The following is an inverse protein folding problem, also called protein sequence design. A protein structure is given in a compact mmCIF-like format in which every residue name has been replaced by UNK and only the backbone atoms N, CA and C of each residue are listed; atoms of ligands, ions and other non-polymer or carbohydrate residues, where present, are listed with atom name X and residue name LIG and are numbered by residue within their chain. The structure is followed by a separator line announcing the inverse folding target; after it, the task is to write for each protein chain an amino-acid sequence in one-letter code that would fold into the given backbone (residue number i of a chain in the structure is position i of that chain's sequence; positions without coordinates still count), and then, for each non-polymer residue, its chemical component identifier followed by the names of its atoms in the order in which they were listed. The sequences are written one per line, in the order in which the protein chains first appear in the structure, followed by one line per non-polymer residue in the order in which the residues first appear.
data_IF_446594962588
#
_entry.id   IF_446594962588
#
_cell.length_a   1.000
_cell.length_b   1.000
_cell.length_c   1.000
_cell.angle_alpha   90.00
_cell.angle_beta   90.00
_cell.angle_gamma   90.00
#
_symmetry.space_group_name_H-M   'P 1'
#
loop_
_entity.id
_entity.type
_entity.pdbx_description
1 polymer ?
#
# COMPACT_ATOMS: atom_id res chain seq x y z
N UNK A 1 -64.24 23.05 -25.38
CA UNK A 1 -65.22 22.08 -25.76
C UNK A 1 -64.76 21.86 -27.15
N UNK A 2 -64.09 21.03 -27.58
CA UNK A 2 -64.30 20.03 -28.90
C UNK A 2 -63.07 19.02 -28.81
N UNK A 3 -64.00 17.72 -28.92
CA UNK A 3 -63.51 16.43 -28.57
C UNK A 3 -61.94 16.25 -30.36
N UNK A 4 -60.79 15.67 -29.15
CA UNK A 4 -59.66 15.10 -30.43
C UNK A 4 -60.44 13.53 -30.26
N UNK A 5 -60.41 12.60 -30.95
CA UNK A 5 -60.90 11.22 -31.22
C UNK A 5 -59.69 10.71 -30.85
N UNK A 6 -59.83 9.00 -30.35
CA UNK A 6 -59.34 8.38 -29.65
C UNK A 6 -59.04 7.28 -31.38
N UNK A 7 -57.68 7.00 -31.53
CA UNK A 7 -57.53 6.04 -32.93
C UNK A 7 -56.51 4.79 -31.96
N UNK A 8 -57.33 3.81 -32.45
CA UNK A 8 -57.03 2.19 -31.83
C UNK A 8 -55.70 1.83 -33.04
N UNK A 9 -54.75 1.35 -32.17
CA UNK A 9 -53.31 0.93 -32.75
C UNK A 9 -53.87 -0.55 -33.16
N UNK A 10 -53.83 -1.36 -34.35
CA UNK A 10 -53.83 -2.67 -34.56
C UNK A 10 -52.35 -3.51 -34.59
N UNK A 11 -52.47 -4.55 -33.63
CA UNK A 11 -51.59 -5.28 -33.83
C UNK A 11 -50.99 -5.83 -35.32
N UNK A 12 -49.95 -5.83 -36.08
CA UNK A 12 -49.19 -6.42 -36.56
C UNK A 12 -47.82 -6.59 -36.83
N UNK A 13 -47.49 -8.18 -36.57
CA UNK A 13 -46.04 -8.73 -37.45
C UNK A 13 -44.85 -8.81 -36.50
N UNK A 14 -44.47 -10.06 -35.75
CA UNK A 14 -43.20 -10.57 -35.74
C UNK A 14 -42.58 -10.93 -36.61
N UNK A 15 -41.09 -10.32 -36.98
CA UNK A 15 -40.49 -10.30 -37.25
C UNK A 15 -39.13 -10.95 -36.85
N UNK A 16 -38.39 -11.86 -36.32
CA UNK A 16 -37.46 -12.15 -35.22
C UNK A 16 -35.97 -11.89 -35.19
N UNK A 17 -35.19 -11.22 -34.46
CA UNK A 17 -33.69 -11.34 -34.17
C UNK A 17 -33.15 -12.74 -33.58
N UNK A 18 -32.70 -13.64 -34.58
CA UNK A 18 -32.62 -14.90 -34.06
C UNK A 18 -31.28 -15.25 -33.27
N UNK A 19 -31.64 -14.70 -32.30
CA UNK A 19 -30.40 -14.90 -30.97
C UNK A 19 -30.91 -14.72 -29.39
N UNK A 20 -31.56 -16.07 -29.52
CA UNK A 20 -31.54 -16.57 -27.19
C UNK A 20 -30.07 -15.88 -27.13
N UNK A 21 -29.96 -14.75 -25.99
CA UNK A 21 -28.96 -14.55 -25.71
C UNK A 21 -29.10 -15.36 -24.08
N UNK A 22 -28.65 -16.55 -24.09
CA UNK A 22 -28.59 -17.35 -22.66
C UNK A 22 -28.16 -16.24 -21.18
N UNK A 23 -29.03 -15.72 -20.54
CA UNK A 23 -29.02 -15.11 -19.20
C UNK A 23 -28.63 -16.08 -18.61
N UNK A 24 -27.32 -16.62 -18.63
CA UNK A 24 -26.67 -17.18 -17.35
C UNK A 24 -26.22 -16.45 -16.75
N UNK A 25 -27.10 -16.31 -15.70
CA UNK A 25 -27.44 -15.78 -14.00
C UNK A 25 -25.74 -16.27 -13.84
N UNK A 26 -25.34 -15.82 -13.60
CA UNK A 26 -23.57 -16.22 -12.94
C UNK A 26 -23.70 -16.02 -12.03
N UNK A 27 -24.04 -17.57 -11.10
CA UNK A 27 -24.01 -17.85 -9.76
C UNK A 27 -23.16 -16.89 -8.96
N UNK A 28 -23.52 -16.19 -7.44
CA UNK A 28 -22.66 -15.61 -7.11
C UNK A 28 -21.79 -16.86 -6.18
N UNK A 29 -20.76 -16.24 -6.68
CA UNK A 29 -19.47 -17.31 -6.27
C UNK A 29 -19.48 -17.97 -4.93
N UNK A 30 -19.81 -19.60 -4.69
CA UNK A 30 -19.57 -19.78 -3.18
C UNK A 30 -18.19 -20.32 -2.95
N UNK A 31 -17.73 -19.36 -1.89
CA UNK A 31 -16.21 -19.34 -1.99
C UNK A 31 -15.79 -21.18 -1.50
N UNK A 32 -16.95 -21.78 -1.19
CA UNK A 32 -16.44 -23.18 -0.19
C UNK A 32 -16.26 -23.88 -1.70
N UNK A 33 -17.16 -24.16 -2.82
CA UNK A 33 -16.94 -24.36 -4.36
C UNK A 33 -16.18 -24.29 -4.80
N UNK A 34 -15.41 -22.97 -4.66
CA UNK A 34 -14.96 -22.51 -5.71
C UNK A 34 -13.23 -23.07 -4.76
N UNK A 35 -13.18 -23.52 -3.55
CA UNK A 35 -11.80 -24.10 -2.99
C UNK A 35 -11.56 -25.77 -2.91
N UNK A 36 -13.10 -26.23 -2.90
CA UNK A 36 -13.14 -27.49 -3.23
C UNK A 36 -12.87 -28.37 -4.76
N UNK A 37 -13.53 -27.40 -5.69
CA UNK A 37 -13.19 -27.53 -6.36
C UNK A 37 -12.04 -27.59 -7.32
N UNK A 38 -11.00 -27.19 -6.61
CA UNK A 38 -9.78 -26.61 -6.82
C UNK A 38 -7.82 -27.34 -6.24
N UNK A 39 -8.73 -28.32 -5.32
CA UNK A 39 -7.53 -28.95 -4.52
C UNK A 39 -7.70 -28.26 -2.99
N UNK A 40 -8.32 -27.47 -2.86
CA UNK A 40 -8.21 -26.61 -1.49
C UNK A 40 -8.76 -27.20 -0.34
N UNK A 41 -9.62 -28.56 -0.58
CA UNK A 41 -10.02 -29.39 0.71
C UNK A 41 -9.46 -29.43 2.22
N UNK A 42 -8.02 -29.34 2.04
CA UNK A 42 -6.76 -29.58 3.40
C UNK A 42 -7.28 -27.51 3.58
N UNK A 43 -7.47 -26.71 2.90
CA UNK A 43 -7.18 -25.18 3.60
C UNK A 43 -8.73 -24.95 3.72
N UNK A 44 -9.76 -25.75 3.38
CA UNK A 44 -11.12 -25.45 4.40
C UNK A 44 -11.24 -26.20 5.42
N UNK A 45 -10.86 -27.40 5.23
CA UNK A 45 -10.67 -28.14 6.62
C UNK A 45 -10.07 -27.27 8.05
N UNK A 46 -8.85 -26.89 7.62
CA UNK A 46 -7.83 -25.94 8.19
C UNK A 46 -8.23 -24.96 8.96
N UNK A 47 -8.87 -23.57 7.57
CA UNK A 47 -9.59 -22.70 8.12
C UNK A 47 -11.27 -22.63 8.85
N UNK A 48 -11.57 -23.87 8.79
CA UNK A 48 -12.80 -24.34 9.52
C UNK A 48 -12.77 -24.89 11.01
N UNK A 49 -11.27 -25.39 11.34
CA UNK A 49 -10.63 -26.24 12.71
C UNK A 49 -9.81 -25.05 12.89
N UNK A 50 -9.62 -24.04 12.76
CA UNK A 50 -8.79 -22.75 13.62
C UNK A 50 -7.66 -23.22 13.32
N UNK A 51 -6.98 -24.92 12.49
CA UNK A 51 -5.84 -24.79 12.85
C UNK A 51 -5.02 -25.18 11.64
N UNK A 52 -4.02 -24.07 11.78
CA UNK A 52 -3.28 -23.59 10.09
C UNK A 52 -3.89 -22.81 9.81
N UNK A 53 -4.39 -21.40 10.00
CA UNK A 53 -5.00 -20.63 9.80
C UNK A 53 -2.95 -19.53 9.08
N UNK A 54 -2.04 -20.13 8.89
CA UNK A 54 -0.93 -19.78 8.53
C UNK A 54 -0.89 -18.61 7.38
N UNK A 55 0.09 -17.73 6.99
CA UNK A 55 0.17 -16.98 6.40
C UNK A 55 0.17 -17.66 4.60
N UNK A 56 1.25 -18.83 4.65
CA UNK A 56 1.08 -20.01 3.20
C UNK A 56 -0.35 -19.97 3.24
N UNK A 57 -1.22 -20.65 4.37
CA UNK A 57 -2.58 -21.54 4.04
C UNK A 57 -3.16 -20.30 3.39
N UNK A 58 -3.35 -19.01 3.97
CA UNK A 58 -3.69 -17.84 3.13
C UNK A 58 -3.68 -17.25 2.07
N UNK A 59 -2.16 -17.41 1.59
CA UNK A 59 -1.46 -17.41 0.28
C UNK A 59 -2.09 -17.88 -0.78
N UNK A 60 -2.64 -20.16 0.00
CA UNK A 60 -2.98 -20.63 -1.18
C UNK A 60 -4.28 -20.66 -1.16
N UNK A 61 -4.76 -20.01 0.22
CA UNK A 61 -6.28 -19.88 -0.29
C UNK A 61 -6.65 -18.68 -1.57
N UNK A 62 -5.93 -17.62 -1.17
CA UNK A 62 -6.18 -16.34 -2.02
C UNK A 62 -6.24 -16.73 -3.64
N UNK A 63 -4.98 -17.49 -3.63
CA UNK A 63 -4.22 -17.89 -5.33
C UNK A 63 -5.75 -18.54 -5.90
N UNK A 64 -6.06 -19.75 -4.99
CA UNK A 64 -7.20 -20.97 -5.33
C UNK A 64 -8.32 -19.74 -5.74
N UNK A 65 -8.68 -18.79 -4.90
CA UNK A 65 -9.66 -18.31 -5.10
C UNK A 65 -10.11 -17.05 -6.34
N UNK A 66 -8.94 -16.42 -6.35
CA UNK A 66 -8.37 -15.75 -7.65
C UNK A 66 -8.43 -16.55 -9.32
N UNK A 67 -7.74 -17.30 -8.61
CA UNK A 67 -8.13 -18.57 -10.10
C UNK A 67 -9.20 -18.91 -10.54
N UNK A 68 -10.11 -19.09 -9.38
CA UNK A 68 -11.74 -19.28 -9.84
C UNK A 68 -12.14 -17.96 -10.44
N UNK A 69 -11.96 -16.33 -9.76
CA UNK A 69 -12.41 -15.73 -9.93
C UNK A 69 -12.02 -15.50 -11.32
N UNK A 70 -10.71 -15.53 -12.17
CA UNK A 70 -10.06 -14.97 -13.28
C UNK A 70 -11.35 -16.32 -14.00
N UNK A 71 -11.48 -17.70 -13.76
CA UNK A 71 -11.97 -18.65 -14.35
C UNK A 71 -13.52 -18.18 -14.47
N UNK A 72 -14.26 -17.71 -14.00
CA UNK A 72 -15.82 -17.09 -14.34
C UNK A 72 -15.79 -15.94 -14.32
N UNK A 73 -14.92 -14.71 -14.47
CA UNK A 73 -15.22 -13.77 -14.73
C UNK A 73 -14.15 -13.12 -15.70
N UNK A 74 -13.21 -13.69 -16.30
CA UNK A 74 -12.05 -13.10 -17.11
C UNK A 74 -11.16 -12.74 -16.20
N UNK A 75 -9.72 -12.32 -17.28
CA UNK A 75 -8.37 -11.95 -16.20
C UNK A 75 -9.24 -10.15 -15.57
N UNK A 76 -10.20 -9.84 -15.73
CA UNK A 76 -10.31 -8.26 -15.39
C UNK A 76 -11.40 -8.22 -14.84
N UNK A 77 -11.87 -9.22 -13.66
CA UNK A 77 -13.40 -8.84 -12.78
C UNK A 77 -13.67 -7.46 -12.58
N UNK A 78 -14.75 -6.99 -12.42
CA UNK A 78 -15.92 -6.04 -11.92
C UNK A 78 -14.91 -5.92 -10.39
N UNK A 79 -15.47 -4.46 -10.13
CA UNK A 79 -15.16 -4.35 -8.62
C UNK A 79 -15.98 -4.92 -8.26
N UNK A 80 -17.28 -5.00 -7.65
CA UNK A 80 -18.41 -5.38 -7.14
C UNK A 80 -17.84 -7.01 -7.09
N UNK A 81 -17.63 -7.57 -8.15
CA UNK A 81 -17.61 -9.28 -8.00
C UNK A 81 -16.08 -9.29 -7.43
N UNK A 82 -15.14 -8.12 -7.03
CA UNK A 82 -14.22 -8.41 -6.08
C UNK A 82 -14.53 -8.03 -4.73
N UNK A 83 -15.34 -6.93 -4.65
CA UNK A 83 -15.68 -6.72 -3.06
C UNK A 83 -16.81 -7.99 -2.54
N UNK A 84 -17.70 -8.68 -3.43
CA UNK A 84 -18.29 -9.60 -3.07
C UNK A 84 -17.84 -10.50 -2.80
N UNK A 85 -16.89 -11.38 -3.22
CA UNK A 85 -16.15 -12.52 -2.72
C UNK A 85 -15.37 -11.86 -1.58
N UNK A 86 -14.50 -11.02 -1.35
CA UNK A 86 -13.99 -10.15 -0.08
C UNK A 86 -14.86 -10.45 0.78
N UNK A 87 -16.26 -10.31 0.49
CA UNK A 87 -16.90 -10.09 1.71
C UNK A 87 -17.51 -11.89 2.13
N UNK A 88 -17.74 -12.94 1.15
CA UNK A 88 -18.09 -14.25 0.90
C UNK A 88 -17.07 -14.46 1.99
N UNK A 89 -15.67 -14.39 1.96
CA UNK A 89 -14.61 -15.07 2.54
C UNK A 89 -15.14 -14.38 3.62
N UNK A 90 -14.99 -13.62 4.03
CA UNK A 90 -14.86 -12.55 5.24
C UNK A 90 -16.42 -13.16 6.38
N UNK A 91 -17.41 -13.46 5.55
CA UNK A 91 -18.56 -14.32 6.01
C UNK A 91 -18.74 -16.04 6.70
N UNK A 92 -17.70 -16.52 5.61
CA UNK A 92 -17.56 -17.70 5.39
C UNK A 92 -16.10 -18.11 6.25
N UNK A 93 -15.34 -17.47 6.62
CA UNK A 93 -13.86 -17.82 7.43
C UNK A 93 -14.54 -16.25 8.49
N UNK A 94 -15.30 -16.36 9.47
CA UNK A 94 -14.81 -14.99 10.93
C UNK A 94 -14.72 -15.08 10.99
N UNK A 95 -12.88 -15.72 11.54
CA UNK A 95 -12.15 -15.14 12.57
C UNK A 95 -10.63 -14.62 11.30
N UNK A 96 -10.88 -14.61 10.05
CA UNK A 96 -10.49 -13.20 9.24
C UNK A 96 -10.68 -12.19 9.38
N UNK A 97 -11.86 -12.03 10.34
CA UNK A 97 -12.30 -10.93 10.26
C UNK A 97 -11.11 -10.58 11.79
N UNK A 98 -9.92 -9.60 11.60
CA UNK A 98 -9.60 -8.99 12.47
C UNK A 98 -10.40 -8.23 13.37
N UNK A 99 -10.51 -8.44 14.69
CA UNK A 99 -11.31 -7.42 15.60
C UNK A 99 -10.53 -5.99 15.99
N UNK A 100 -9.50 -5.97 16.10
CA UNK A 100 -8.88 -4.70 15.50
C UNK A 100 -8.68 -3.69 14.49
N UNK A 101 -8.24 -4.16 13.52
CA UNK A 101 -8.53 -3.70 12.24
C UNK A 101 -6.66 -3.79 11.31
N UNK A 102 -6.00 -3.79 11.74
CA UNK A 102 -5.11 -4.26 11.61
C UNK A 102 -4.16 -5.43 10.66
N UNK A 103 -5.45 -6.41 10.54
CA UNK A 103 -5.47 -7.79 9.58
C UNK A 103 -4.06 -8.76 10.13
N UNK A 104 -3.73 -9.43 8.85
CA UNK A 104 -2.36 -10.31 9.20
C UNK A 104 -1.00 -10.35 8.44
N UNK A 105 -1.10 -8.58 8.59
CA UNK A 105 -0.17 -8.21 7.73
C UNK A 105 1.54 -8.25 7.92
N UNK A 106 1.53 -7.99 9.77
CA UNK A 106 2.79 -8.87 10.47
C UNK A 106 3.40 -10.24 10.08
N UNK A 107 2.41 -10.84 10.31
CA UNK A 107 2.71 -12.27 10.09
C UNK A 107 2.54 -12.86 8.30
N UNK A 108 2.08 -12.00 7.25
CA UNK A 108 2.58 -12.40 5.84
C UNK A 108 3.59 -11.85 5.68
N UNK A 109 3.85 -10.97 5.75
CA UNK A 109 5.19 -10.55 6.19
C UNK A 109 6.32 -11.12 6.29
N UNK A 110 6.55 -11.72 7.39
CA UNK A 110 6.93 -12.07 8.65
C UNK A 110 7.28 -13.77 7.42
N UNK A 111 6.49 -14.13 6.70
CA UNK A 111 6.56 -15.76 5.94
C UNK A 111 7.12 -15.24 4.79
N UNK A 112 6.69 -14.00 4.35
CA UNK A 112 7.46 -13.89 2.85
C UNK A 112 8.87 -13.71 2.91
N UNK A 113 9.56 -13.05 3.94
CA UNK A 113 10.67 -12.53 3.99
C UNK A 113 11.49 -13.21 4.99
N UNK A 114 11.13 -13.72 6.05
CA UNK A 114 11.39 -14.58 7.46
C UNK A 114 11.27 -13.53 8.57
N UNK A 115 11.23 -14.38 9.17
CA UNK A 115 10.96 -13.74 11.18
C UNK A 115 11.95 -12.69 11.26
N UNK A 116 13.52 -13.14 11.42
CA UNK A 116 14.49 -12.53 11.67
C UNK A 116 14.41 -11.06 11.08
N UNK A 117 13.52 -10.94 9.70
CA UNK A 117 13.67 -9.53 9.07
C UNK A 117 12.67 -8.56 9.20
N UNK A 118 11.30 -9.36 10.07
CA UNK A 118 9.89 -8.44 10.38
C UNK A 118 10.91 -6.87 11.03
N UNK A 119 11.40 -7.48 12.25
CA UNK A 119 11.10 -5.94 13.36
C UNK A 119 12.47 -5.00 13.01
N UNK A 120 13.03 -4.93 11.83
CA UNK A 120 14.73 -4.78 11.04
C UNK A 120 14.25 -3.43 11.24
N UNK A 121 13.29 -2.29 10.97
CA UNK A 121 13.16 -0.90 10.86
C UNK A 121 13.38 -0.81 12.39
N UNK A 122 12.57 -1.21 13.44
CA UNK A 122 12.36 -0.87 14.94
C UNK A 122 13.93 -1.20 15.46
N UNK A 123 14.70 -2.16 15.41
CA UNK A 123 16.08 -2.73 15.81
C UNK A 123 16.92 -1.69 14.70
N UNK A 124 17.21 -1.11 13.72
CA UNK A 124 18.03 -0.32 12.85
C UNK A 124 18.06 1.13 13.31
N UNK A 125 16.80 1.03 13.72
CA UNK A 125 16.20 2.73 13.48
C UNK A 125 16.57 3.77 14.96
N UNK A 126 17.54 3.23 15.54
CA UNK A 126 18.26 3.65 16.59
C UNK A 126 18.50 5.46 16.87
N UNK A 127 18.53 6.04 17.94
CA UNK A 127 18.98 7.79 18.17
C UNK A 127 20.36 8.10 17.48
N UNK A 128 21.42 7.13 17.27
CA UNK A 128 22.49 6.91 17.05
C UNK A 128 22.64 6.78 14.74
N UNK A 129 21.60 6.00 14.78
CA UNK A 129 21.37 6.20 13.08
C UNK A 129 20.84 7.49 12.60
N UNK A 130 19.66 8.01 13.26
CA UNK A 130 18.85 9.21 13.24
C UNK A 130 20.22 10.40 12.91
N UNK A 131 20.97 10.25 14.08
CA UNK A 131 21.80 11.67 14.39
C UNK A 131 23.08 10.95 13.07
N UNK A 132 23.04 9.82 12.72
CA UNK A 132 24.33 10.23 11.83
C UNK A 132 23.52 10.24 10.23
N UNK A 133 22.26 10.13 10.17
CA UNK A 133 21.65 10.38 8.57
C UNK A 133 21.70 12.08 8.97
N UNK A 134 21.18 12.66 9.55
CA UNK A 134 20.81 14.30 9.84
C UNK A 134 22.11 14.67 9.61
N UNK A 135 23.34 14.48 10.45
CA UNK A 135 24.58 14.32 9.62
C UNK A 135 25.47 13.94 8.25
N UNK A 136 24.73 13.06 8.01
CA UNK A 136 24.80 13.01 6.30
C UNK A 136 23.76 14.17 5.42
N UNK A 137 22.90 14.70 5.83
CA UNK A 137 22.24 15.36 5.20
C UNK A 137 22.89 16.66 5.38
N UNK A 138 23.35 16.47 6.24
CA UNK A 138 24.44 18.20 6.66
C UNK A 138 25.35 18.11 5.47
N UNK A 139 26.32 16.95 5.45
CA UNK A 139 27.37 17.10 4.38
C UNK A 139 27.08 17.08 3.10
N UNK A 140 25.76 16.45 2.59
CA UNK A 140 25.61 16.76 1.36
C UNK A 140 25.03 17.94 1.30
N UNK A 141 25.45 19.27 1.56
CA UNK A 141 24.84 20.72 1.61
C UNK A 141 25.43 21.46 0.23
N UNK A 142 25.85 21.30 -0.85
CA UNK A 142 26.57 21.95 -1.74
C UNK A 142 25.08 22.42 -2.75
N UNK A 143 24.25 22.25 -2.61
CA UNK A 143 23.51 22.87 -3.41
C UNK A 143 21.44 22.78 -3.41
N UNK A 144 20.84 22.59 -2.23
CA UNK A 144 19.66 22.18 -1.98
C UNK A 144 19.18 23.07 -0.95
N UNK A 145 18.73 23.99 -0.67
CA UNK A 145 18.22 24.46 0.34
C UNK A 145 17.62 23.89 0.90
N UNK A 146 17.68 22.82 2.09
CA UNK A 146 17.07 22.36 2.58
C UNK A 146 15.76 22.62 3.45
N UNK A 147 14.99 23.29 3.46
CA UNK A 147 14.42 24.54 3.68
C UNK A 147 14.17 24.55 5.76
N UNK A 148 13.03 24.94 5.73
CA UNK A 148 12.42 25.34 7.23
C UNK A 148 12.18 24.07 7.88
N UNK A 149 11.81 22.41 7.20
CA UNK A 149 11.39 21.34 7.04
C UNK A 149 12.99 20.14 7.82
N UNK A 150 13.73 20.88 7.09
CA UNK A 150 14.93 20.08 7.86
C UNK A 150 15.70 20.53 9.12
N UNK A 151 15.55 21.81 8.89
CA UNK A 151 15.64 22.47 10.14
C UNK A 151 14.79 22.35 11.55
N UNK A 152 13.35 22.40 11.05
CA UNK A 152 12.47 21.84 12.35
C UNK A 152 12.57 20.13 12.55
N UNK A 153 13.24 18.91 11.62
CA UNK A 153 13.74 18.18 12.32
C UNK A 153 14.67 17.89 12.90
N UNK A 154 15.68 18.66 12.55
CA UNK A 154 17.03 18.47 13.29
C UNK A 154 17.11 18.97 14.97
N UNK A 155 16.26 19.77 15.11
CA UNK A 155 15.88 20.24 16.35
C UNK A 155 14.17 19.70 17.20
N UNK A 156 13.98 18.30 16.71
CA UNK A 156 13.01 17.64 16.92
C UNK A 156 13.44 17.08 18.46
N UNK A 157 12.38 17.03 19.42
CA UNK A 157 12.65 16.35 20.64
C UNK A 157 13.12 14.75 20.29
N UNK A 158 12.49 14.54 19.38
CA UNK A 158 12.63 12.55 19.11
C UNK A 158 13.48 12.37 17.82
N UNK A 159 15.23 11.97 17.93
CA UNK A 159 15.64 12.18 16.92
C UNK A 159 15.15 11.17 16.00
N UNK A 160 14.12 10.30 15.95
CA UNK A 160 13.51 8.92 15.19
C UNK A 160 13.16 9.69 14.06
N UNK A 161 12.36 10.16 14.18
CA UNK A 161 12.19 11.42 13.31
C UNK A 161 12.68 11.97 12.42
N UNK A 162 14.01 11.64 12.45
CA UNK A 162 14.87 12.43 11.18
C UNK A 162 14.59 10.89 10.25
N UNK A 163 14.04 10.25 10.11
CA UNK A 163 13.33 9.30 9.06
C UNK A 163 12.94 10.20 7.91
N UNK A 164 11.85 11.37 8.48
CA UNK A 164 11.45 11.69 7.26
C UNK A 164 12.63 13.23 6.86
N UNK A 165 13.59 12.95 6.69
CA UNK A 165 14.65 13.95 5.94
C UNK A 165 15.31 12.68 4.79
N UNK A 166 14.75 11.34 4.92
CA UNK A 166 14.89 10.91 3.49
C UNK A 166 14.97 11.41 2.38
N UNK A 167 13.56 11.46 1.91
CA UNK A 167 13.59 11.97 0.62
C UNK A 167 13.99 13.71 0.51
N UNK A 168 14.72 14.00 1.04
CA UNK A 168 15.74 15.94 0.98
C UNK A 168 16.62 15.64 0.38
N UNK A 169 17.33 14.84 0.42
CA UNK A 169 18.53 13.89 -0.40
C UNK A 169 18.91 12.81 -1.24
N UNK A 170 17.63 12.11 -1.01
CA UNK A 170 18.28 10.98 -1.36
C UNK A 170 16.96 11.12 -3.42
N UNK A 171 17.80 11.68 -4.08
CA UNK A 171 17.60 11.53 -5.56
C UNK A 171 15.94 11.29 -5.50
N UNK A 172 14.98 12.22 -6.18
CA UNK A 172 13.60 12.16 -6.42
C UNK A 172 13.32 10.96 -7.61
N UNK A 173 12.47 10.36 -7.35
CA UNK A 173 11.98 9.94 -8.67
C UNK A 173 11.50 10.47 -9.96
N UNK A 174 10.93 9.88 -11.26
CA UNK A 174 10.21 10.49 -12.38
C UNK A 174 9.07 10.38 -12.01
N UNK A 175 8.07 11.58 -12.07
CA UNK A 175 6.97 11.12 -12.36
C UNK A 175 6.27 11.47 -13.74
N UNK A 176 4.93 11.02 -13.86
CA UNK A 176 3.95 11.37 -15.01
C UNK A 176 3.97 13.02 -14.63
N UNK A 177 3.52 13.47 -15.99
CA UNK A 177 2.97 15.44 -15.61
C UNK A 177 1.74 15.25 -16.64
N UNK A 178 2.03 14.25 -17.71
CA UNK A 178 1.18 14.47 -18.62
C UNK A 178 0.89 13.46 -19.26
N UNK A 179 -0.19 13.09 -19.93
CA UNK A 179 -0.23 11.90 -21.08
C UNK A 179 0.93 11.75 -22.02
N UNK A 180 1.74 10.83 -21.91
CA UNK A 180 2.90 10.25 -22.81
C UNK A 180 4.30 11.62 -21.81
N UNK A 181 4.74 12.44 -21.04
CA UNK A 181 5.24 13.19 -20.59
C UNK A 181 5.83 12.91 -19.19
N UNK A 182 6.81 12.90 -18.77
CA UNK A 182 7.76 12.57 -16.78
C UNK A 182 8.15 13.95 -16.79
N UNK A 183 8.49 13.91 -16.09
CA UNK A 183 9.42 15.02 -15.02
C UNK A 183 9.79 14.20 -14.25
N UNK A 184 10.83 14.81 -13.66
CA UNK A 184 11.16 15.13 -12.14
C UNK A 184 10.44 15.40 -10.95
N UNK A 185 10.44 14.80 -10.01
CA UNK A 185 9.92 15.04 -8.91
C UNK A 185 10.54 16.17 -8.14
N UNK A 186 10.15 16.90 -7.62
CA UNK A 186 10.85 17.74 -6.28
C UNK A 186 11.44 17.48 -4.96
N UNK A 187 12.16 17.49 -4.34
CA UNK A 187 12.01 17.24 -3.18
C UNK A 187 10.70 17.21 -2.03
N UNK A 188 10.21 18.08 -2.53
CA UNK A 188 8.78 18.92 -1.67
C UNK A 188 7.65 17.66 -1.53
N UNK A 189 7.88 17.32 -3.02
CA UNK A 189 6.89 16.35 -3.76
C UNK A 189 7.03 15.02 -2.92
N UNK A 190 8.47 14.57 -2.94
CA UNK A 190 8.92 13.33 -2.22
C UNK A 190 9.04 13.52 -0.23
N UNK A 191 9.11 14.71 -0.35
CA UNK A 191 8.57 14.56 1.24
C UNK A 191 6.79 14.10 1.70
N UNK A 192 6.14 14.77 0.76
CA UNK A 192 4.92 14.76 0.78
C UNK A 192 4.17 13.07 0.59
N UNK A 193 5.30 12.58 -0.66
CA UNK A 193 4.28 11.36 -0.88
C UNK A 193 5.06 10.30 -0.21
N UNK A 194 5.92 10.57 0.48
CA UNK A 194 6.44 9.87 1.70
C UNK A 194 5.64 9.85 2.90
N UNK A 195 5.16 10.88 3.43
CA UNK A 195 4.50 11.56 4.63
C UNK A 195 3.93 12.42 4.27
N UNK A 196 2.64 12.01 4.48
CA UNK A 196 1.60 13.15 4.01
C UNK A 196 1.39 14.01 5.51
N UNK A 197 1.52 15.19 5.22
CA UNK A 197 1.15 15.92 6.46
C UNK A 197 0.26 16.78 6.25
N UNK A 198 -0.84 16.48 7.61
CA UNK A 198 -2.07 17.51 7.66
C UNK A 198 -1.96 18.16 9.30
N UNK A 199 -2.73 18.93 9.42
CA UNK A 199 -2.81 20.16 10.62
C UNK A 199 -3.87 18.92 11.49
N UNK A 200 -3.47 18.92 13.20
CA UNK A 200 -4.05 18.47 13.97
C UNK A 200 -5.90 19.18 13.89
N UNK A 201 -7.05 18.01 14.00
CA UNK A 201 -8.13 18.64 13.71
C UNK A 201 -8.67 18.64 12.14
N UNK A 202 -7.86 17.68 11.41
CA UNK A 202 -8.30 17.64 9.72
C UNK A 202 -9.54 16.21 10.19
N UNK A 203 -10.04 16.55 9.45
CA UNK A 203 -11.12 15.31 9.38
C UNK A 203 -11.02 14.27 7.91
N UNK A 204 -10.47 13.89 9.12
CA UNK A 204 -10.36 12.23 8.57
C UNK A 204 -11.61 11.60 7.32
N UNK A 205 -12.29 11.17 7.34
CA UNK A 205 -13.45 10.90 6.51
C UNK A 205 -13.55 11.73 5.29
N UNK A 206 -13.42 13.16 5.33
CA UNK A 206 -13.82 14.23 4.42
C UNK A 206 -12.21 14.16 3.56
N UNK A 207 -11.00 13.91 4.40
CA UNK A 207 -10.14 14.18 3.41
C UNK A 207 -9.94 13.10 2.42
N UNK A 208 -9.88 11.47 3.67
CA UNK A 208 -10.04 10.36 2.62
C UNK A 208 -11.05 10.14 1.41
N UNK A 209 -12.19 10.77 1.61
CA UNK A 209 -12.88 11.63 0.29
C UNK A 209 -12.60 11.94 -1.39
N UNK A 210 -11.58 13.22 -0.53
CA UNK A 210 -10.71 13.95 -1.34
C UNK A 210 -9.55 13.27 -1.81
N UNK A 211 -9.22 11.93 -1.66
CA UNK A 211 -8.06 11.28 -2.24
C UNK A 211 -8.50 10.40 -3.39
N UNK A 212 -7.54 10.86 -4.63
CA UNK A 212 -7.90 10.45 -5.47
C UNK A 212 -6.62 8.51 -6.11
N UNK A 213 -7.52 7.65 -6.48
CA UNK A 213 -6.51 6.79 -6.28
C UNK A 213 -5.32 7.04 -7.20
N UNK A 214 -5.43 7.65 -8.74
CA UNK A 214 -5.15 8.23 -9.68
C UNK A 214 -3.33 9.18 -9.33
N UNK A 215 -4.04 9.75 -8.28
CA UNK A 215 -3.15 10.94 -8.33
C UNK A 215 -2.33 10.03 -6.91
N UNK A 216 -2.45 9.52 -6.29
CA UNK A 216 -1.95 8.92 -4.91
C UNK A 216 -2.38 7.38 -4.54
N UNK A 217 -1.40 6.71 -4.47
CA UNK A 217 -1.11 5.28 -4.75
C UNK A 217 -1.05 5.42 -3.29
N UNK A 218 -1.98 4.30 -2.62
CA UNK A 218 -1.87 3.52 -1.43
C UNK A 218 -1.62 2.01 -1.62
N UNK A 219 -0.42 2.08 0.06
CA UNK A 219 -0.80 2.22 1.03
C UNK A 219 0.33 3.70 1.18
N UNK A 220 -0.15 4.68 1.96
CA UNK A 220 0.74 5.66 2.44
C UNK A 220 0.42 6.20 3.74
N UNK A 221 1.95 6.94 4.52
CA UNK A 221 1.63 7.07 5.36
C UNK A 221 1.61 8.72 5.82
N UNK A 222 0.11 8.56 6.62
CA UNK A 222 -0.83 10.28 7.44
C UNK A 222 0.11 10.78 8.52
N UNK A 223 0.44 11.83 8.45
CA UNK A 223 0.93 12.55 9.81
C UNK A 223 -0.01 13.62 9.92
N UNK A 224 -0.75 13.78 11.18
CA UNK A 224 -1.14 14.72 12.19
C UNK A 224 -0.14 15.52 13.05
N UNK A 225 -0.16 16.41 12.68
CA UNK A 225 0.91 17.49 13.32
C UNK A 225 1.84 18.01 12.89
N UNK A 226 2.93 18.43 13.35
CA UNK A 226 4.17 19.13 13.01
C UNK A 226 5.43 17.89 12.83
N UNK A 227 5.97 17.72 11.68
CA UNK A 227 6.70 16.81 11.59
C UNK A 227 8.19 16.98 12.58
N UNK A 228 8.62 17.76 13.14
CA UNK A 228 8.91 17.61 14.32
C UNK A 228 8.36 17.06 15.97
N UNK A 229 7.08 17.00 15.99
CA UNK A 229 6.34 16.89 16.95
C UNK A 229 5.14 15.84 16.60
N UNK A 230 5.39 14.85 15.42
CA UNK A 230 4.10 14.42 15.33
C UNK A 230 3.42 13.76 16.32
N UNK A 231 1.74 14.01 15.86
CA UNK A 231 1.05 14.51 16.98
C UNK A 231 0.01 12.70 17.15
N UNK A 232 -0.18 12.69 15.83
CA UNK A 232 -0.53 11.12 15.60
C UNK A 232 -0.15 10.75 14.36
N UNK A 233 -0.43 9.44 14.07
CA UNK A 233 0.58 8.69 12.65
C UNK A 233 -0.69 7.43 12.46
N UNK A 234 -0.94 7.93 10.78
CA UNK A 234 -1.62 6.58 10.25
C UNK A 234 -1.06 6.03 9.16
N UNK A 235 -1.71 4.65 9.09
CA UNK A 235 -1.34 4.24 7.68
C UNK A 235 -2.70 4.35 6.29
N UNK A 236 -2.95 5.08 5.48
CA UNK A 236 -3.91 5.18 4.30
C UNK A 236 -4.09 4.03 3.72
N UNK A 237 -5.27 2.83 3.89
CA UNK A 237 -5.28 2.35 2.53
C UNK A 237 -6.42 1.58 2.53
N UNK A 238 -7.03 1.63 1.32
CA UNK A 238 -8.20 0.95 0.79
C UNK A 238 -9.57 2.69 1.26
N UNK A 239 -9.19 3.81 0.96
CA UNK A 239 -10.01 4.58 1.34
C UNK A 239 -9.83 4.85 2.97
N UNK A 240 -9.61 3.68 4.60
CA UNK A 240 -9.29 4.22 5.55
C UNK A 240 -8.10 4.42 6.04
N UNK A 241 -8.41 4.76 7.18
CA UNK A 241 -7.11 5.49 8.51
C UNK A 241 -6.62 4.16 9.20
N UNK A 242 -5.80 3.53 9.20
CA UNK A 242 -5.28 2.73 10.18
C UNK A 242 -4.13 3.64 10.86
N UNK A 243 -4.83 3.54 12.44
CA UNK A 243 -3.77 4.26 13.42
C UNK A 243 -2.56 3.09 14.03
N UNK A 244 -1.21 4.56 14.05
CA UNK A 244 -0.08 3.87 13.87
C UNK A 244 -0.35 4.20 15.79
N UNK A 245 1.03 3.49 16.44
CA UNK A 245 1.31 3.72 17.96
C UNK A 245 2.70 4.98 17.97
N UNK A 246 3.24 5.31 16.73
CA UNK A 246 4.08 5.99 16.19
C UNK A 246 4.46 6.30 14.78
N UNK A 247 5.46 7.14 14.72
CA UNK A 247 5.39 7.53 13.53
C UNK A 247 5.99 6.38 12.34
N UNK A 248 7.38 6.15 13.49
CA UNK A 248 7.95 4.74 13.06
C UNK A 248 7.22 3.74 12.44
N UNK A 249 6.17 3.37 13.63
CA UNK A 249 5.31 2.23 13.34
C UNK A 249 4.22 2.67 12.17
N UNK A 250 3.83 3.35 11.98
CA UNK A 250 3.13 3.71 10.40
C UNK A 250 4.29 3.83 9.24
N UNK A 251 5.21 3.91 9.31
CA UNK A 251 6.20 3.64 7.88
C UNK A 251 6.65 2.01 7.92
N UNK A 252 6.83 1.26 9.51
CA UNK A 252 6.92 -0.12 9.19
C UNK A 252 5.97 -0.65 8.84
N UNK A 253 4.34 -0.40 9.14
CA UNK A 253 3.51 -1.07 8.28
C UNK A 253 3.07 -0.74 7.00
N UNK A 254 3.45 0.83 6.77
CA UNK A 254 3.27 0.96 5.34
C UNK A 254 4.15 -0.02 4.71
N UNK A 255 5.69 0.32 4.71
CA UNK A 255 6.48 -0.38 3.82
C UNK A 255 5.89 -1.64 4.18
N UNK A 256 5.52 -2.99 4.61
CA UNK A 256 4.76 -4.15 5.26
C UNK A 256 3.94 -4.02 4.37
N UNK A 257 3.26 -3.68 4.06
CA UNK A 257 1.76 -3.37 3.25
C UNK A 257 1.99 -3.50 1.85
N UNK A 258 2.88 -2.42 1.52
CA UNK A 258 3.53 -2.03 -0.05
C UNK A 258 4.04 -3.21 -0.17
N UNK A 259 4.99 -4.51 0.52
CA UNK A 259 5.24 -5.68 0.32
C UNK A 259 4.58 -6.07 0.23
N UNK A 260 3.41 -6.82 1.01
CA UNK A 260 2.76 -7.85 1.52
C UNK A 260 1.91 -7.67 -0.17
N UNK A 261 1.13 -6.45 -0.32
CA UNK A 261 0.12 -6.42 -1.44
C UNK A 261 1.06 -6.44 -2.75
N UNK A 262 1.86 -6.60 -2.54
CA UNK A 262 3.19 -6.18 -4.28
C UNK A 262 2.85 -4.83 -5.17
N UNK A 263 2.68 -4.00 -4.05
CA UNK A 263 2.46 -2.47 -4.54
C UNK A 263 3.67 -1.79 -5.25
N UNK A 264 3.61 -1.21 -6.41
CA UNK A 264 4.76 -0.33 -6.82
C UNK A 264 4.87 1.24 -5.83
N UNK A 265 6.12 1.01 -5.34
CA UNK A 265 6.51 2.38 -4.92
C UNK A 265 5.77 3.55 -5.70
N UNK A 266 5.61 4.47 -4.60
CA UNK A 266 5.54 6.11 -5.20
C UNK A 266 6.41 6.48 -5.70
N UNK A 267 6.45 6.83 -7.07
CA UNK A 267 7.62 7.23 -8.27
C UNK A 267 8.66 8.59 -7.26
N UNK A 268 7.57 9.43 -6.77
CA UNK A 268 8.44 10.90 -6.41
C UNK A 268 9.40 10.43 -5.05
N UNK A 269 9.04 9.17 -4.01
CA UNK A 269 10.28 9.07 -2.94
C UNK A 269 10.44 7.53 -3.53
N UNK A 270 10.50 6.84 -4.55
CA UNK A 270 11.16 5.81 -4.85
C UNK A 270 12.19 5.62 -3.84
N UNK A 271 13.27 6.20 -4.04
CA UNK A 271 14.60 5.86 -3.97
C UNK A 271 14.61 5.93 -2.44
N UNK A 272 13.68 6.70 -1.67
CA UNK A 272 13.69 6.32 -0.19
C UNK A 272 12.87 5.28 0.17
N UNK A 273 11.81 4.56 -0.21
CA UNK A 273 11.34 3.54 0.03
C UNK A 273 11.90 2.30 -0.63
N UNK A 274 13.43 2.38 -1.42
CA UNK A 274 14.54 1.14 -2.07
C UNK A 274 15.40 1.41 -0.90
N UNK A 275 15.58 2.45 -0.22
CA UNK A 275 16.59 2.46 0.75
C UNK A 275 15.99 1.94 2.02
N UNK A 276 14.67 1.92 2.52
CA UNK A 276 14.00 0.80 3.29
C UNK A 276 13.82 -0.69 3.06
N UNK A 277 13.55 -0.54 1.88
CA UNK A 277 13.60 -2.47 1.36
C UNK A 277 15.17 -2.41 1.50
N UNK A 278 16.38 -2.13 0.87
CA UNK A 278 17.43 -2.55 1.26
C UNK A 278 18.71 -2.66 2.39
N UNK A 279 18.53 -1.17 2.56
CA UNK A 279 19.12 -1.03 3.64
C UNK A 279 18.96 -1.67 5.09
N UNK A 280 17.63 -0.82 5.60
CA UNK A 280 16.90 -1.45 6.69
C UNK A 280 16.72 -2.63 6.65
N UNK A 281 15.28 -3.01 5.73
CA UNK A 281 14.99 -4.51 5.59
C UNK A 281 16.28 -6.02 5.08
N UNK A 282 16.49 -5.25 4.71
CA UNK A 282 17.86 -5.98 3.91
C UNK A 282 17.03 -6.87 2.96
N UNK A 283 16.49 -6.79 2.02
CA UNK A 283 15.78 -7.45 0.71
C UNK A 283 16.65 -7.20 -0.46
N UNK A 284 17.03 -7.96 -0.89
CA UNK A 284 18.10 -7.49 -1.79
C UNK A 284 17.17 -8.10 -3.06
N UNK A 285 15.92 -8.45 -3.21
CA UNK A 285 15.05 -8.22 -4.45
C UNK A 285 15.39 -7.25 -4.97
N UNK A 286 14.96 -6.98 -6.45
CA UNK A 286 15.04 -5.94 -7.61
C UNK A 286 13.86 -5.23 -7.09
N UNK A 287 13.65 -4.30 -7.07
CA UNK A 287 12.49 -3.40 -6.74
C UNK A 287 11.74 -3.17 -8.30
N UNK A 288 10.65 -3.51 -8.18
CA UNK A 288 9.64 -3.77 -9.99
C UNK A 288 10.51 -2.42 -10.71
N UNK A 289 10.84 -2.78 -12.16
CA UNK A 289 11.08 -2.40 -13.46
C UNK A 289 12.25 -1.40 -12.97
N UNK A 290 13.80 -1.75 -11.90
CA UNK A 290 14.53 -1.52 -12.00
C UNK A 290 15.61 -2.39 -11.43
N UNK A 291 16.87 -2.31 -11.85
CA UNK A 291 17.81 -3.40 -11.75
C UNK A 291 18.87 -2.64 -10.63
N UNK A 292 19.34 -3.61 -9.82
CA UNK A 292 20.57 -2.42 -9.19
C UNK A 292 20.28 -1.52 -8.13
N UNK A 293 20.76 -1.09 -7.31
CA UNK A 293 20.61 -0.20 -6.20
C UNK A 293 20.99 1.59 -6.60
N UNK A 294 19.57 2.56 -6.25
CA UNK A 294 20.33 3.92 -6.97
C UNK A 294 21.29 4.29 -6.30
N UNK A 295 22.36 5.51 -7.01
CA UNK A 295 23.28 5.80 -6.65
C UNK A 295 23.49 6.39 -5.36
N UNK A 296 22.38 7.21 -5.31
CA UNK A 296 22.29 8.19 -3.79
C UNK A 296 22.46 6.94 -2.54
N UNK A 297 21.30 5.54 -2.43
CA UNK A 297 21.12 5.08 -2.08
C UNK A 297 22.79 3.96 -1.63
N UNK A 298 23.21 3.30 -2.33
CA UNK A 298 24.63 3.39 -2.15
C UNK A 298 25.50 3.84 -1.95
N UNK A 299 25.46 5.67 -2.08
CA UNK A 299 26.29 6.62 -0.97
C UNK A 299 26.03 7.04 0.23
N UNK A 300 24.57 6.86 0.53
CA UNK A 300 24.39 6.93 2.13
C UNK A 300 24.40 5.59 2.67
N UNK A 301 24.46 4.64 2.29
CA UNK A 301 24.44 3.17 2.91
C UNK A 301 26.19 3.21 3.14
N UNK A 302 27.37 3.30 2.22
CA UNK A 302 28.77 3.46 2.10
C UNK A 302 28.59 4.44 3.62
N UNK A 303 28.50 5.94 3.77
CA UNK A 303 28.25 6.59 4.73
C UNK A 303 27.86 5.98 6.13
N UNK A 304 27.02 5.51 6.06
CA UNK A 304 26.55 4.94 7.28
C UNK A 304 27.12 3.59 7.75
N UNK A 305 27.83 3.05 6.97
CA UNK A 305 28.82 1.90 7.08
C UNK A 305 30.39 2.21 7.79
N UNK A 306 30.61 3.37 7.29
CA UNK A 306 31.82 4.03 7.46
C UNK A 306 31.79 4.56 9.05
N UNK A 307 30.80 5.17 9.25
CA UNK A 307 30.57 5.87 10.44
C UNK A 307 30.34 5.02 11.69
N UNK A 308 29.91 3.38 11.38
CA UNK A 308 30.18 2.62 12.20
C UNK A 308 31.64 1.74 12.53
N UNK A 309 32.50 2.03 11.80
CA UNK A 309 33.56 1.47 11.97
C UNK A 309 34.09 1.92 13.48
N UNK A 310 34.75 1.10 14.49
CA UNK A 310 35.79 1.84 15.61
C UNK A 310 36.72 2.67 15.03
N UNK A 311 36.77 3.95 15.61
CA UNK A 311 37.97 4.57 15.68
C UNK A 311 39.27 3.95 16.36
#
# INVERSE_FOLDING_TARGET
MFDVPEVRVQAGGQEGCPFPLPAKRKKNANVIEMLEESDGHEIVQALRRRDGCTAKTRCKMVRILVSGLIKLHGSRPPTEIKTGLAKAIVETFPFLRDSEGEGYIEEDFSALIGQNKSDKLSKKWTKELAAQILQYCELQRSGVALGDVFQSLKTAEDPQVALQCLPLFLAPGRMRNTPGRFRNATHSEALNAFIDQQPVGTNLPRYLDEILEDERRQPFVLLLGERSRPAQAFVIFEGRAMAAPSLLKAIDLCFKMIYVFDVEYAPQCYTTWEFVQKYVFEISDNVKGKMGTSPSVRSLRAHLTNSNLPQ
#
